data_IF_037307232292
#
_entry.id   IF_037307232292
#
_cell.length_a   1.000
_cell.length_b   1.000
_cell.length_c   1.000
_cell.angle_alpha   90.00
_cell.angle_beta   90.00
_cell.angle_gamma   90.00
#
_symmetry.space_group_name_H-M   'P 1'
#
loop_
_entity.id
_entity.type
_entity.pdbx_description
1 polymer ?
#
# COMPACT_ATOMS: atom_id res chain seq x y z
N UNK A 1 65.62 74.69 -22.97
CA UNK A 1 65.96 73.06 -23.51
C UNK A 1 67.09 72.81 -23.16
N UNK A 2 67.22 71.99 -22.62
CA UNK A 2 68.53 70.91 -22.43
C UNK A 2 68.14 69.35 -21.48
N UNK A 3 68.27 68.77 -22.04
CA UNK A 3 68.34 66.78 -21.47
C UNK A 3 69.47 66.53 -20.74
N UNK A 4 69.07 65.50 -19.89
CA UNK A 4 70.26 64.91 -19.21
C UNK A 4 70.93 64.97 -18.01
N UNK A 5 70.62 64.34 -16.63
CA UNK A 5 70.57 63.02 -16.54
C UNK A 5 70.90 63.03 -14.17
N UNK A 6 69.52 61.99 -13.75
CA UNK A 6 69.88 61.45 -12.75
C UNK A 6 69.14 61.13 -11.94
N UNK A 7 68.10 59.95 -12.26
CA UNK A 7 68.91 58.06 -11.43
C UNK A 7 68.85 58.46 -10.11
N UNK A 8 68.22 57.49 -9.46
CA UNK A 8 67.61 56.00 -10.13
C UNK A 8 66.81 55.50 -9.19
N UNK A 9 66.00 54.52 -9.67
CA UNK A 9 64.87 53.89 -8.73
C UNK A 9 65.74 52.86 -7.93
N UNK A 10 65.13 53.15 -6.49
CA UNK A 10 65.67 51.97 -5.24
C UNK A 10 64.63 51.33 -5.28
N UNK A 11 64.79 49.93 -5.76
CA UNK A 11 63.90 48.87 -5.52
C UNK A 11 63.82 48.26 -4.42
N UNK A 12 62.50 48.77 -3.67
CA UNK A 12 62.36 48.08 -2.37
C UNK A 12 61.35 46.94 -2.80
N UNK A 13 61.55 45.44 -2.05
CA UNK A 13 61.15 44.37 -2.20
C UNK A 13 59.57 44.25 -1.87
N UNK A 14 58.59 44.23 -2.37
CA UNK A 14 57.39 43.60 -2.32
C UNK A 14 57.54 42.57 -1.54
N UNK A 15 56.99 43.05 -0.33
CA UNK A 15 57.04 41.63 0.79
C UNK A 15 55.55 41.41 0.66
N UNK A 16 55.83 39.99 0.17
CA UNK A 16 54.15 39.20 0.10
C UNK A 16 53.42 39.15 1.19
N UNK A 17 52.38 40.08 1.94
CA UNK A 17 51.59 39.94 3.14
C UNK A 17 51.26 38.27 2.84
N UNK A 18 51.69 37.49 3.01
CA UNK A 18 50.87 35.96 3.65
C UNK A 18 49.98 36.66 4.23
N UNK A 19 49.13 36.66 4.21
CA UNK A 19 47.71 36.16 5.16
C UNK A 19 47.80 34.41 5.06
N UNK A 20 48.70 34.27 6.28
CA UNK A 20 47.90 32.71 6.85
C UNK A 20 46.71 33.60 8.00
N UNK A 21 45.68 33.06 6.83
CA UNK A 21 44.41 33.05 7.40
C UNK A 21 43.96 32.21 8.57
N UNK A 22 43.53 32.66 9.90
CA UNK A 22 43.83 32.39 11.11
C UNK A 22 43.05 30.51 10.72
N UNK A 23 43.31 29.60 11.08
CA UNK A 23 42.75 28.24 10.99
C UNK A 23 41.23 28.92 12.28
N UNK A 24 39.98 28.89 11.83
CA UNK A 24 39.30 28.71 13.02
C UNK A 24 39.41 27.95 13.93
N UNK A 25 39.82 28.09 15.05
CA UNK A 25 40.19 27.40 16.49
C UNK A 25 38.85 26.96 16.92
N UNK A 26 38.48 25.65 16.76
CA UNK A 26 37.58 25.16 17.09
C UNK A 26 37.23 24.92 18.17
N UNK A 27 36.34 25.21 18.99
CA UNK A 27 36.23 24.97 20.67
C UNK A 27 35.87 23.46 20.61
N UNK A 28 36.63 22.31 21.26
CA UNK A 28 36.07 20.92 21.75
C UNK A 28 34.77 21.00 22.15
N UNK A 29 34.08 22.07 22.69
CA UNK A 29 32.68 22.20 23.32
C UNK A 29 31.80 22.25 22.08
N UNK A 30 32.32 22.92 21.35
CA UNK A 30 31.46 23.29 19.90
C UNK A 30 31.53 21.44 18.86
N UNK A 31 32.60 20.44 19.07
CA UNK A 31 32.53 18.94 18.60
C UNK A 31 31.68 18.41 19.67
N UNK A 32 31.67 18.46 20.36
CA UNK A 32 30.94 17.82 21.40
C UNK A 32 29.36 17.89 20.78
N UNK A 33 28.92 19.29 20.56
CA UNK A 33 27.16 19.28 20.44
C UNK A 33 27.57 19.39 18.88
N UNK A 34 28.21 19.03 18.21
CA UNK A 34 28.11 18.82 16.73
C UNK A 34 28.17 16.84 16.40
N UNK A 35 28.59 16.31 17.30
CA UNK A 35 28.88 15.22 17.34
C UNK A 35 27.34 14.03 17.98
N UNK A 36 27.19 15.24 19.15
CA UNK A 36 25.76 15.05 19.68
C UNK A 36 24.55 15.16 18.61
N UNK A 37 24.95 16.38 18.43
CA UNK A 37 23.57 16.56 17.01
C UNK A 37 23.40 15.72 16.34
N UNK A 38 24.65 14.79 15.39
CA UNK A 38 24.86 14.02 14.12
C UNK A 38 24.65 12.64 14.75
N UNK A 39 24.43 11.92 16.24
CA UNK A 39 24.34 11.35 16.97
C UNK A 39 22.46 10.77 17.26
N UNK A 40 21.93 12.16 16.99
CA UNK A 40 20.84 12.11 17.53
C UNK A 40 20.20 12.63 16.20
N UNK A 41 20.57 12.66 15.10
CA UNK A 41 19.94 13.37 14.00
C UNK A 41 19.76 11.50 13.37
N UNK A 42 21.14 11.12 12.98
CA UNK A 42 21.33 9.32 13.19
C UNK A 42 20.16 8.66 13.74
N UNK A 43 20.26 8.52 15.13
CA UNK A 43 19.15 7.79 15.97
C UNK A 43 17.41 8.28 14.79
N UNK A 44 17.01 9.52 15.03
CA UNK A 44 16.10 9.76 14.22
C UNK A 44 15.82 9.33 12.92
N UNK A 45 16.62 9.53 11.85
CA UNK A 45 16.81 8.55 10.55
C UNK A 45 16.64 7.43 10.75
N UNK A 46 16.88 6.67 12.15
CA UNK A 46 17.07 5.13 11.90
C UNK A 46 15.11 4.90 12.32
N UNK A 47 15.03 5.70 13.18
CA UNK A 47 13.53 5.59 13.33
C UNK A 47 12.43 5.91 12.60
N UNK A 48 12.69 6.77 11.80
CA UNK A 48 12.03 6.95 10.25
C UNK A 48 12.43 5.93 9.41
N UNK A 49 13.76 5.44 9.41
CA UNK A 49 13.74 3.95 8.46
C UNK A 49 12.90 3.16 8.79
N UNK A 50 12.46 2.92 10.19
CA UNK A 50 11.68 1.42 10.36
C UNK A 50 10.53 1.54 10.15
N UNK A 51 9.70 2.89 9.86
CA UNK A 51 8.49 3.00 8.96
C UNK A 51 8.50 2.61 7.69
N UNK A 52 9.24 2.65 7.28
CA UNK A 52 9.45 2.40 5.60
C UNK A 52 9.57 1.66 4.88
N UNK A 53 9.67 0.68 5.72
CA UNK A 53 9.93 -1.21 5.18
C UNK A 53 7.89 -1.76 4.88
N UNK A 54 6.86 -1.19 5.95
CA UNK A 54 5.92 -1.08 5.65
C UNK A 54 5.41 -0.38 4.52
N UNK A 55 5.98 0.70 3.80
CA UNK A 55 5.38 1.27 2.96
C UNK A 55 5.58 0.60 1.45
N UNK A 56 6.83 -0.01 1.09
CA UNK A 56 6.92 -0.86 0.28
C UNK A 56 6.32 -2.44 -0.46
N UNK A 57 5.67 -3.01 1.13
CA UNK A 57 5.08 -4.14 0.93
C UNK A 57 3.51 -3.63 1.39
N UNK A 58 3.19 -2.76 1.51
CA UNK A 58 1.67 -2.14 0.86
C UNK A 58 1.77 -1.44 -0.33
N UNK A 59 2.78 -0.81 -0.56
CA UNK A 59 2.62 -0.71 -2.13
C UNK A 59 2.21 -1.75 -3.53
N UNK A 60 3.19 -2.86 -2.90
CA UNK A 60 3.23 -4.15 -3.39
C UNK A 60 2.00 -4.55 -3.58
N UNK A 61 1.22 -4.57 -1.96
CA UNK A 61 0.02 -5.59 -2.15
C UNK A 61 -1.30 -4.79 -2.80
N UNK A 62 -0.84 -3.02 -3.25
CA UNK A 62 -1.95 -2.36 -3.78
C UNK A 62 -1.54 -2.64 -4.87
N UNK A 63 -0.52 -2.59 -5.87
CA UNK A 63 -0.47 -2.95 -6.93
C UNK A 63 -0.87 -4.26 -7.49
N UNK A 64 -0.36 -5.35 -6.69
CA UNK A 64 -1.32 -6.63 -7.01
C UNK A 64 -2.65 -6.92 -7.20
N UNK A 65 -3.26 -5.79 -6.12
CA UNK A 65 -5.13 -5.80 -6.72
C UNK A 65 -4.72 -5.07 -7.89
N UNK A 66 -4.33 -3.98 -7.71
CA UNK A 66 -4.47 -2.95 -8.95
C UNK A 66 -4.49 -3.64 -10.41
N UNK A 67 -3.12 -4.77 -10.49
CA UNK A 67 -2.88 -5.44 -11.47
C UNK A 67 -4.14 -6.41 -11.54
N UNK A 68 -4.78 -7.17 -10.39
CA UNK A 68 -5.33 -7.99 -10.57
C UNK A 68 -7.31 -7.54 -11.42
N UNK A 69 -7.04 -5.97 -10.95
CA UNK A 69 -8.25 -5.32 -11.50
C UNK A 69 -8.42 -5.11 -13.07
N UNK A 70 -7.13 -3.77 -13.38
CA UNK A 70 -6.79 -4.04 -14.92
C UNK A 70 -6.74 -5.26 -15.93
N UNK A 71 -6.36 -6.82 -15.42
CA UNK A 71 -7.01 -7.34 -16.54
C UNK A 71 -8.22 -7.77 -16.88
N UNK A 72 -9.40 -6.55 -16.40
CA UNK A 72 -10.75 -6.78 -17.11
C UNK A 72 -10.73 -5.14 -17.40
N UNK A 73 -10.67 -4.93 -19.15
CA UNK A 73 -10.64 -4.17 -19.29
C UNK A 73 -10.33 -4.30 -21.09
N UNK A 74 -11.17 -4.57 -22.14
CA UNK A 74 -11.75 -4.38 -23.28
C UNK A 74 -12.52 -4.87 -23.92
N UNK A 75 -13.73 -4.30 -24.09
CA UNK A 75 -15.00 -4.34 -25.13
C UNK A 75 -16.56 -4.02 -24.35
N UNK A 76 -16.80 -3.26 -24.79
CA UNK A 76 -18.52 -3.28 -24.90
C UNK A 76 -19.06 -3.44 -23.43
N UNK A 77 -20.42 -2.70 -23.29
CA UNK A 77 -21.22 -2.72 -22.35
C UNK A 77 -22.16 -4.36 -21.71
N UNK A 78 -21.12 -5.37 -21.23
CA UNK A 78 -21.91 -6.63 -20.79
C UNK A 78 -21.19 -6.86 -19.62
N UNK A 79 -22.23 -6.54 -18.46
CA UNK A 79 -21.59 -6.63 -16.98
C UNK A 79 -20.59 -8.51 -17.11
N UNK A 80 -19.76 -8.54 -17.36
CA UNK A 80 -19.21 -9.87 -17.44
C UNK A 80 -19.14 -10.59 -15.61
N UNK A 81 -20.81 -10.52 -14.97
CA UNK A 81 -20.79 -10.59 -14.05
C UNK A 81 -21.12 -11.77 -13.70
N UNK A 82 -22.01 -12.78 -14.90
CA UNK A 82 -21.94 -14.30 -14.43
C UNK A 82 -21.36 -15.01 -16.02
N UNK A 83 -19.90 -14.67 -15.86
CA UNK A 83 -18.80 -15.53 -16.52
C UNK A 83 -19.51 -16.94 -16.18
N UNK A 84 -18.54 -17.57 -17.85
CA UNK A 84 -18.86 -19.41 -17.19
C UNK A 84 -18.01 -19.81 -16.51
N UNK A 85 -18.91 -20.33 -15.22
CA UNK A 85 -18.46 -20.96 -13.98
C UNK A 85 -18.87 -23.03 -14.01
N UNK A 86 -17.30 -23.15 -13.80
CA UNK A 86 -17.79 -24.71 -13.70
C UNK A 86 -18.79 -25.70 -12.53
N UNK A 87 -19.29 -26.06 -12.68
CA UNK A 87 -20.18 -26.93 -11.86
C UNK A 87 -20.06 -27.12 -10.04
N UNK A 88 -18.84 -27.32 -10.26
CA UNK A 88 -18.10 -28.01 -8.94
C UNK A 88 -18.13 -26.24 -8.05
N UNK A 89 -17.60 -25.21 -8.73
CA UNK A 89 -17.88 -23.89 -8.22
C UNK A 89 -18.64 -22.90 -8.03
N UNK A 90 -20.08 -23.81 -8.64
CA UNK A 90 -21.66 -23.26 -8.47
C UNK A 90 -21.89 -23.48 -6.90
N UNK A 91 -21.74 -22.52 -5.95
CA UNK A 91 -22.35 -21.85 -4.77
C UNK A 91 -23.66 -21.42 -4.65
N UNK A 92 -24.87 -21.68 -4.15
CA UNK A 92 -26.24 -21.75 -4.37
C UNK A 92 -26.31 -20.27 -3.79
N UNK A 93 -27.25 -19.31 -4.74
CA UNK A 93 -27.78 -18.26 -4.33
C UNK A 93 -28.91 -17.75 -3.76
N UNK A 94 -29.70 -19.23 -4.07
CA UNK A 94 -31.36 -19.62 -3.79
C UNK A 94 -31.43 -20.47 -2.62
N UNK A 95 -30.87 -20.82 -1.28
CA UNK A 95 -31.04 -21.99 -0.75
C UNK A 95 -32.16 -21.72 0.47
N UNK A 96 -33.08 -21.12 -0.05
CA UNK A 96 -34.43 -20.91 0.40
C UNK A 96 -35.74 -20.90 -0.47
N UNK A 97 -35.92 -21.99 -0.74
CA UNK A 97 -37.20 -22.64 -1.57
C UNK A 97 -36.69 -22.94 -3.08
N UNK A 98 -37.33 -22.77 -4.37
CA UNK A 98 -37.16 -22.58 -6.15
C UNK A 98 -36.87 -21.46 -6.28
N UNK A 99 -35.65 -21.37 -6.77
CA UNK A 99 -35.40 -19.77 -7.66
C UNK A 99 -36.25 -20.32 -9.48
N UNK A 100 -36.60 -19.35 -9.85
CA UNK A 100 -36.98 -19.52 -10.88
C UNK A 100 -35.51 -17.83 -11.68
N UNK A 101 -35.20 -18.15 -12.74
CA UNK A 101 -34.65 -16.89 -13.71
C UNK A 101 -34.67 -15.17 -13.54
N UNK A 102 -35.88 -15.16 -13.14
CA UNK A 102 -36.00 -13.46 -12.69
C UNK A 102 -35.98 -13.84 -10.91
N UNK A 103 -36.49 -14.68 -10.50
CA UNK A 103 -35.83 -14.19 -8.92
C UNK A 103 -35.18 -14.52 -8.54
N UNK A 104 -33.96 -15.19 -9.04
CA UNK A 104 -32.58 -15.34 -9.14
C UNK A 104 -31.54 -14.49 -9.57
N UNK A 105 -31.89 -13.67 -10.74
CA UNK A 105 -31.40 -12.20 -11.25
C UNK A 105 -31.60 -11.30 -10.47
N UNK A 106 -32.63 -10.92 -9.99
CA UNK A 106 -33.02 -9.99 -8.67
C UNK A 106 -32.48 -10.00 -7.58
N UNK A 107 -31.69 -10.84 -7.36
CA UNK A 107 -30.70 -11.11 -6.28
C UNK A 107 -29.15 -10.97 -6.54
N UNK A 108 -29.12 -10.30 -7.63
CA UNK A 108 -27.64 -10.23 -8.51
C UNK A 108 -27.43 -11.55 -8.40
N UNK A 109 -27.75 -12.80 -9.17
CA UNK A 109 -26.91 -13.77 -8.99
C UNK A 109 -26.96 -14.79 -10.32
N UNK A 110 -26.41 -15.33 -11.00
CA UNK A 110 -26.43 -15.93 -12.32
C UNK A 110 -27.43 -17.39 -12.36
N UNK A 111 -27.85 -17.43 -13.69
CA UNK A 111 -28.80 -18.33 -13.72
C UNK A 111 -28.14 -19.04 -14.85
N UNK A 112 -28.01 -20.39 -14.54
CA UNK A 112 -27.57 -21.03 -15.90
C UNK A 112 -28.60 -22.82 -15.31
N UNK A 113 -29.35 -23.15 -16.36
CA UNK A 113 -29.57 -24.48 -15.91
C UNK A 113 -28.75 -25.36 -16.04
N UNK A 114 -28.87 -26.35 -14.63
CA UNK A 114 -28.05 -27.68 -14.78
C UNK A 114 -28.54 -28.54 -14.75
N UNK A 115 -27.95 -29.80 -14.87
CA UNK A 115 -28.62 -31.15 -14.79
C UNK A 115 -29.54 -31.87 -13.68
N UNK A 116 -30.67 -31.69 -14.34
CA UNK A 116 -32.22 -32.03 -12.92
C UNK A 116 -31.77 -32.75 -12.31
N UNK A 117 -32.68 -32.64 -11.16
CA UNK A 117 -32.74 -33.46 -9.67
C UNK A 117 -30.67 -33.82 -9.43
N UNK A 118 -29.76 -32.99 -10.32
CA UNK A 118 -28.60 -32.98 -9.77
C UNK A 118 -28.10 -32.03 -8.32
N UNK A 119 -27.36 -31.75 -7.18
CA UNK A 119 -27.15 -30.77 -6.60
C UNK A 119 -26.26 -29.83 -7.04
N UNK A 120 -26.45 -29.02 -8.05
CA UNK A 120 -25.99 -28.40 -8.83
C UNK A 120 -26.99 -27.16 -8.94
N UNK A 121 -26.94 -26.10 -8.40
CA UNK A 121 -27.50 -24.91 -8.13
C UNK A 121 -27.87 -24.60 -9.86
N UNK A 122 -28.84 -24.22 -10.09
CA UNK A 122 -29.48 -23.67 -11.39
C UNK A 122 -28.93 -21.81 -11.42
N UNK A 123 -29.21 -21.31 -10.07
CA UNK A 123 -29.13 -20.12 -9.36
C UNK A 123 -28.09 -19.93 -8.53
N UNK A 124 -26.79 -19.09 -8.43
CA UNK A 124 -25.84 -19.34 -8.15
C UNK A 124 -24.56 -17.86 -7.85
N UNK A 125 -23.70 -17.65 -6.93
CA UNK A 125 -23.13 -16.57 -7.12
C UNK A 125 -22.15 -16.40 -8.03
N UNK A 126 -22.04 -15.56 -8.41
CA UNK A 126 -20.86 -15.13 -9.39
C UNK A 126 -19.73 -15.51 -8.75
N UNK A 127 -18.75 -15.76 -9.73
CA UNK A 127 -17.31 -15.93 -9.63
C UNK A 127 -16.14 -14.56 -8.75
N UNK A 128 -16.99 -13.64 -8.98
CA UNK A 128 -16.44 -11.65 -8.79
C UNK A 128 -17.62 -11.35 -7.32
N UNK A 129 -18.42 -12.18 -6.91
CA UNK A 129 -19.44 -11.96 -5.88
C UNK A 129 -18.76 -11.73 -4.68
N UNK A 130 -18.89 -10.34 -4.03
CA UNK A 130 -18.08 -9.86 -2.86
C UNK A 130 -19.04 -9.10 -2.35
N UNK A 131 -19.35 -9.17 -1.20
CA UNK A 131 -20.50 -7.93 0.14
C UNK A 131 -19.45 -7.59 0.71
N UNK A 132 -18.98 -7.78 1.53
CA UNK A 132 -17.39 -7.32 2.50
C UNK A 132 -16.39 -7.01 1.66
N UNK A 133 -15.66 -5.98 2.38
CA UNK A 133 -14.48 -5.08 1.64
C UNK A 133 -13.96 -5.28 2.72
N UNK A 134 -12.52 -5.09 3.10
CA UNK A 134 -11.44 -5.06 4.00
C UNK A 134 -11.47 -4.09 4.29
N UNK A 135 -11.15 -3.59 5.36
CA UNK A 135 -10.77 -1.60 5.68
C UNK A 135 -10.00 -1.55 6.95
N UNK A 136 -9.52 -2.55 7.23
CA UNK A 136 -8.49 -2.29 8.39
C UNK A 136 -7.99 -3.93 8.31
N UNK A 137 -6.48 -3.94 8.68
CA UNK A 137 -5.86 -5.16 8.88
C UNK A 137 -4.60 -5.39 10.06
N UNK A 138 -4.99 -5.59 11.21
CA UNK A 138 -3.76 -5.31 12.35
C UNK A 138 -3.16 -6.63 12.43
N UNK A 139 -1.93 -7.24 12.02
CA UNK A 139 -1.03 -8.04 12.05
C UNK A 139 -0.37 -8.61 12.94
N UNK A 140 -0.09 -9.18 14.50
CA UNK A 140 1.26 -9.24 15.27
C UNK A 140 1.46 -10.61 14.81
N UNK A 141 2.37 -10.81 15.94
CA UNK A 141 3.56 -12.54 16.09
C UNK A 141 2.63 -13.30 15.66
N UNK A 142 1.18 -13.91 16.41
CA UNK A 142 0.16 -14.61 16.85
C UNK A 142 -0.70 -14.39 16.71
N UNK A 143 -0.95 -13.63 16.38
CA UNK A 143 -2.62 -12.77 15.66
C UNK A 143 -2.65 -11.96 14.60
N UNK A 144 -3.52 -12.40 13.69
CA UNK A 144 -4.31 -10.92 12.76
C UNK A 144 -6.04 -10.27 13.01
N UNK A 145 -6.19 -9.53 13.64
CA UNK A 145 -7.33 -8.58 13.12
C UNK A 145 -7.55 -7.73 12.06
N UNK A 146 -8.90 -8.44 11.54
CA UNK A 146 -9.26 -7.98 9.98
C UNK A 146 -10.40 -7.29 10.15
N UNK A 147 -11.13 -6.17 10.04
CA UNK A 147 -12.38 -5.55 9.70
C UNK A 147 -12.99 -5.36 8.67
N UNK A 148 -13.76 -5.95 8.54
CA UNK A 148 -14.87 -5.68 6.78
C UNK A 148 -16.16 -5.21 6.99
N UNK A 149 -16.26 -4.16 5.99
CA UNK A 149 -17.51 -3.30 5.92
C UNK A 149 -18.30 -4.13 4.72
N UNK A 150 -19.41 -4.47 5.07
CA UNK A 150 -20.31 -4.50 3.76
C UNK A 150 -20.52 -3.56 2.84
N UNK A 151 -20.65 -3.36 1.34
CA UNK A 151 -20.52 -2.76 0.57
C UNK A 151 -22.12 -2.57 -0.55
N UNK A 152 -22.78 -4.22 0.08
CA UNK A 152 -24.17 -3.68 -0.73
C UNK A 152 -25.01 -4.54 0.42
N UNK A 153 -26.32 -4.13 0.66
CA UNK A 153 -27.31 -4.73 1.10
C UNK A 153 -27.45 -6.09 1.33
N UNK A 154 -27.59 -7.07 1.23
CA UNK A 154 -27.96 -8.31 1.24
C UNK A 154 -29.88 -8.76 1.09
N UNK A 155 -30.17 -9.69 0.50
CA UNK A 155 -31.80 -10.08 0.24
C UNK A 155 -32.01 -10.74 1.48
N UNK A 156 -30.94 -10.62 2.48
CA UNK A 156 -31.54 -10.65 3.91
C UNK A 156 -31.54 -10.09 4.90
N UNK A 157 -32.58 -9.73 6.48
CA UNK A 157 -32.66 -8.75 6.96
C UNK A 157 -31.51 -8.72 7.77
N UNK A 158 -31.57 -7.18 8.48
CA UNK A 158 -30.24 -6.75 8.97
C UNK A 158 -29.13 -7.52 9.36
N UNK A 159 -28.57 -6.62 7.92
CA UNK A 159 -27.18 -6.96 7.07
C UNK A 159 -25.93 -6.35 8.27
N UNK A 160 -24.71 -7.14 9.37
CA UNK A 160 -23.86 -6.76 9.88
C UNK A 160 -23.07 -5.88 8.91
N UNK A 161 -23.28 -4.40 10.06
CA UNK A 161 -22.31 -3.67 8.69
C UNK A 161 -20.94 -3.51 8.86
N UNK A 162 -20.41 -3.91 10.21
CA UNK A 162 -18.70 -4.25 10.63
C UNK A 162 -18.75 -5.77 10.77
N UNK A 163 -17.59 -6.51 10.25
CA UNK A 163 -17.21 -7.52 11.06
C UNK A 163 -16.44 -7.96 11.73
N UNK A 164 -15.49 -8.15 12.27
CA UNK A 164 -14.61 -8.40 13.43
C UNK A 164 -14.06 -9.92 12.75
N UNK A 165 -13.07 -10.18 12.62
CA UNK A 165 -11.98 -11.66 12.23
C UNK A 165 -10.95 -11.54 12.94
N UNK A 166 -10.76 -12.45 14.07
CA UNK A 166 -9.75 -12.86 14.72
C UNK A 166 -9.21 -14.11 14.01
N UNK A 167 -7.95 -13.97 13.56
CA UNK A 167 -7.19 -15.09 13.39
C UNK A 167 -6.08 -15.45 14.71
N UNK A 168 -6.37 -16.42 15.32
CA UNK A 168 -5.16 -16.74 16.30
C UNK A 168 -4.17 -17.71 15.50
N UNK A 169 -3.09 -17.77 15.37
CA UNK A 169 -1.69 -19.06 15.13
C UNK A 169 -1.70 -19.89 16.75
N UNK A 170 -2.06 -21.15 16.70
CA UNK A 170 -2.13 -21.99 18.11
C UNK A 170 -1.08 -23.29 17.90
N UNK A 171 -0.48 -23.56 18.59
CA UNK A 171 0.38 -24.79 18.24
C UNK A 171 -0.27 -26.00 19.28
N UNK A 172 -0.02 -27.07 18.39
CA UNK A 172 -0.31 -28.24 19.39
C UNK A 172 0.01 -28.26 20.78
N UNK A 173 -0.60 -28.68 21.66
CA UNK A 173 -0.43 -28.96 23.43
C UNK A 173 0.97 -29.87 23.17
#
# INVERSE_FOLDING_TARGET
MKRKTKSGNAYTPIMLKNSIDEVPKYSKNTIFSLLTILLLMSVLIYLHMSDSENILENSKILSRYLKQKINIGSNHGVNNYCTVTSDEYKFDCFPRGKADKESCEKRNCCWSPSTPNSQIPWCYYSSNYSNYKVINVTESRNEITAFFNITTNTIYKNDIKVLCMDISFQTAP
#
